data_IF_776664625721
#
_entry.id   IF_776664625721
#
_cell.length_a   1.000
_cell.length_b   1.000
_cell.length_c   1.000
_cell.angle_alpha   90.00
_cell.angle_beta   90.00
_cell.angle_gamma   90.00
#
_symmetry.space_group_name_H-M   'P 1'
#
loop_
_entity.id
_entity.type
_entity.pdbx_description
1 polymer ?
#
# COMPACT_ATOMS: atom_id res chain seq x y z
N UNK A 1 -44.89 -46.77 -17.27
CA UNK A 1 -44.17 -46.03 -16.14
C UNK A 1 -43.11 -45.68 -17.60
N UNK A 2 -43.13 -44.27 -17.29
CA UNK A 2 -42.00 -43.01 -17.09
C UNK A 2 -40.71 -43.63 -17.03
N UNK A 3 -40.57 -42.63 -18.15
CA UNK A 3 -39.30 -41.60 -17.89
C UNK A 3 -37.92 -41.86 -17.52
N UNK A 4 -36.93 -41.58 -18.41
CA UNK A 4 -36.82 -40.40 -19.47
C UNK A 4 -35.69 -40.82 -19.64
N UNK A 5 -35.45 -40.23 -21.04
CA UNK A 5 -34.15 -40.01 -21.64
C UNK A 5 -33.81 -38.77 -21.27
N UNK A 6 -32.30 -38.58 -20.49
CA UNK A 6 -31.60 -37.20 -20.64
C UNK A 6 -30.49 -37.12 -19.35
N UNK A 7 -29.19 -37.76 -19.70
CA UNK A 7 -27.82 -37.57 -19.13
C UNK A 7 -26.89 -37.49 -20.18
N UNK A 8 -27.19 -36.54 -20.86
CA UNK A 8 -26.51 -36.05 -21.64
C UNK A 8 -26.53 -34.56 -21.86
N UNK A 9 -26.70 -33.57 -20.92
CA UNK A 9 -26.87 -32.61 -21.09
C UNK A 9 -26.53 -31.99 -19.31
N UNK A 10 -25.33 -32.08 -18.84
CA UNK A 10 -24.92 -31.32 -17.64
C UNK A 10 -23.67 -31.01 -17.26
N UNK A 11 -22.93 -30.59 -18.34
CA UNK A 11 -21.37 -30.62 -18.52
C UNK A 11 -21.14 -28.98 -19.13
N UNK A 12 -22.23 -28.47 -19.31
CA UNK A 12 -22.13 -26.89 -19.57
C UNK A 12 -22.92 -25.88 -18.58
N UNK A 13 -22.58 -25.28 -17.86
CA UNK A 13 -22.44 -24.27 -16.67
C UNK A 13 -21.78 -25.57 -15.85
N UNK A 14 -20.74 -24.73 -15.12
CA UNK A 14 -19.92 -23.02 -15.14
C UNK A 14 -18.55 -22.96 -15.13
N UNK A 15 -18.37 -22.66 -16.38
CA UNK A 15 -17.05 -21.58 -16.81
C UNK A 15 -17.31 -20.02 -15.92
N UNK A 16 -17.67 -20.32 -14.73
CA UNK A 16 -17.33 -19.27 -13.88
C UNK A 16 -16.23 -18.42 -14.16
N UNK A 17 -15.84 -17.38 -14.29
CA UNK A 17 -14.50 -16.55 -14.52
C UNK A 17 -13.97 -16.33 -12.99
N UNK A 18 -13.57 -17.58 -12.91
CA UNK A 18 -12.50 -17.70 -11.51
C UNK A 18 -11.31 -16.64 -11.67
N UNK A 19 -11.46 -15.73 -11.28
CA UNK A 19 -10.55 -14.16 -11.37
C UNK A 19 -9.74 -14.90 -10.31
N UNK A 20 -8.65 -15.47 -10.27
CA UNK A 20 -7.35 -15.94 -9.65
C UNK A 20 -7.66 -14.83 -8.80
N UNK A 21 -7.52 -15.33 -7.15
CA UNK A 21 -7.62 -14.45 -5.64
C UNK A 21 -6.02 -13.61 -6.01
N UNK A 22 -6.11 -12.18 -6.13
CA UNK A 22 -4.97 -11.23 -5.76
C UNK A 22 -4.85 -10.60 -4.41
N UNK A 23 -3.92 -10.78 -3.85
CA UNK A 23 -3.56 -10.21 -2.77
C UNK A 23 -3.97 -9.03 -2.13
N UNK A 24 -4.18 -8.63 -3.45
CA UNK A 24 -5.30 -6.85 -2.99
C UNK A 24 -6.31 -7.00 -3.25
N UNK A 25 -7.31 -7.43 -3.32
CA UNK A 25 -8.79 -8.24 -3.49
C UNK A 25 -9.57 -7.29 -2.44
N UNK A 26 -9.50 -7.72 -0.76
CA UNK A 26 -9.80 -6.98 0.17
C UNK A 26 -9.81 -5.35 -0.03
N UNK A 27 -8.60 -5.15 0.22
CA UNK A 27 -8.68 -3.34 -0.12
C UNK A 27 -9.38 -3.02 -1.47
N UNK A 28 -8.88 -3.76 -2.28
CA UNK A 28 -9.44 -3.17 -3.30
C UNK A 28 -11.15 -3.31 -3.67
N UNK A 29 -11.77 -3.95 -3.32
CA UNK A 29 -13.36 -4.06 -2.69
C UNK A 29 -13.64 -2.97 -1.54
N UNK A 30 -12.71 -2.78 -0.25
CA UNK A 30 -13.16 -1.23 -0.18
C UNK A 30 -13.11 -0.42 -0.81
N UNK A 31 -12.09 0.20 -1.15
CA UNK A 31 -11.38 1.54 -2.39
C UNK A 31 -12.78 1.23 -3.36
N UNK A 32 -13.46 0.16 -4.10
CA UNK A 32 -14.38 -0.26 -5.04
C UNK A 32 -15.85 0.69 -4.58
N UNK A 33 -15.78 0.55 -3.10
CA UNK A 33 -17.46 0.56 -2.27
C UNK A 33 -17.36 1.99 -1.97
N UNK A 34 -16.37 2.90 -2.16
CA UNK A 34 -16.16 4.26 -1.73
C UNK A 34 -16.44 5.12 -2.57
N UNK A 35 -16.70 4.62 -4.10
CA UNK A 35 -17.28 5.52 -5.52
C UNK A 35 -16.15 6.76 -5.60
N UNK A 36 -15.10 6.74 -5.49
CA UNK A 36 -14.00 7.66 -5.62
C UNK A 36 -14.23 8.17 -7.06
N UNK A 37 -13.85 9.26 -7.27
CA UNK A 37 -13.65 10.27 -8.98
C UNK A 37 -12.73 8.96 -9.89
N UNK A 38 -13.04 9.14 -11.14
CA UNK A 38 -12.32 8.03 -12.01
C UNK A 38 -10.90 8.15 -12.11
N UNK A 39 -10.22 9.33 -11.95
CA UNK A 39 -9.08 9.27 -11.70
C UNK A 39 -8.27 8.19 -10.94
N UNK A 40 -9.35 8.70 -9.60
CA UNK A 40 -8.14 8.26 -8.29
C UNK A 40 -8.72 6.82 -8.30
N UNK A 41 -9.89 6.16 -8.77
CA UNK A 41 -9.90 5.10 -8.82
C UNK A 41 -9.38 4.33 -9.91
N UNK A 42 -8.88 4.61 -10.68
CA UNK A 42 -7.49 3.90 -11.54
C UNK A 42 -6.25 4.24 -11.01
N UNK A 43 -5.95 5.50 -10.44
CA UNK A 43 -4.53 5.61 -9.59
C UNK A 43 -4.69 4.14 -8.79
N UNK A 44 -5.37 3.53 -7.97
CA UNK A 44 -5.73 2.94 -7.10
C UNK A 44 -5.40 1.55 -7.67
N UNK A 45 -5.98 1.43 -8.82
CA UNK A 45 -6.32 -0.32 -9.44
C UNK A 45 -4.75 0.10 -9.71
N UNK A 46 -4.33 0.78 -10.67
CA UNK A 46 -3.13 0.83 -11.15
C UNK A 46 -2.07 0.35 -10.06
N UNK A 47 -2.03 0.95 -8.85
CA UNK A 47 -1.01 0.69 -7.63
C UNK A 47 -0.99 -0.58 -7.41
N UNK A 48 -2.23 -1.15 -7.02
CA UNK A 48 -2.79 -2.53 -6.88
C UNK A 48 -2.53 -3.77 -7.42
N UNK A 49 -3.00 -3.54 -8.71
CA UNK A 49 -2.32 -4.55 -9.81
C UNK A 49 -0.37 -4.44 -10.01
N UNK A 50 -0.11 -3.54 -10.05
CA UNK A 50 1.64 -3.55 -9.79
C UNK A 50 1.48 -4.03 -8.04
N UNK A 51 0.97 -4.29 -7.37
CA UNK A 51 1.52 -4.53 -5.95
C UNK A 51 1.16 -6.04 -6.34
N UNK A 52 0.07 -6.30 -6.51
CA UNK A 52 -0.59 -7.93 -7.15
C UNK A 52 0.33 -8.81 -7.81
N UNK A 53 1.36 -8.28 -8.89
CA UNK A 53 2.37 -8.49 -10.01
C UNK A 53 3.76 -8.97 -9.31
N UNK A 54 3.77 -8.20 -7.92
CA UNK A 54 5.35 -8.40 -7.31
C UNK A 54 4.68 -9.00 -6.16
N UNK A 55 3.21 -9.87 -5.98
CA UNK A 55 2.79 -10.00 -4.98
C UNK A 55 3.18 -10.13 -3.14
N UNK A 56 2.76 -8.23 -3.29
CA UNK A 56 2.93 -7.81 -2.13
C UNK A 56 1.39 -6.70 -1.81
N UNK A 57 1.35 -7.25 -0.28
CA UNK A 57 0.02 -6.42 0.30
C UNK A 57 0.23 -5.17 0.17
N UNK A 58 -0.76 -4.33 -0.20
CA UNK A 58 -0.76 -2.54 0.06
C UNK A 58 -0.09 -1.74 1.13
N UNK A 59 -0.66 -2.49 2.64
CA UNK A 59 -0.25 -2.11 3.60
C UNK A 59 1.18 -2.31 4.04
N UNK A 60 1.91 -3.57 3.22
CA UNK A 60 3.05 -3.81 3.52
C UNK A 60 3.85 -2.94 2.74
N UNK A 61 3.29 -2.60 1.95
CA UNK A 61 4.22 -1.51 0.71
C UNK A 61 4.04 -0.20 1.23
N UNK A 62 2.69 0.13 2.08
CA UNK A 62 2.65 1.34 2.50
C UNK A 62 3.71 1.13 3.89
N UNK A 63 3.46 0.62 4.50
CA UNK A 63 4.92 0.22 5.96
C UNK A 63 5.90 0.74 5.77
N UNK A 64 6.28 0.02 4.50
CA UNK A 64 7.72 -0.31 4.53
C UNK A 64 8.15 1.38 3.41
N UNK A 65 7.48 1.96 2.79
CA UNK A 65 7.32 3.08 2.64
C UNK A 65 7.69 4.79 3.30
N UNK A 66 6.60 4.40 3.98
CA UNK A 66 6.35 5.43 5.15
C UNK A 66 6.77 5.62 6.20
N UNK A 67 7.34 4.45 6.79
CA UNK A 67 8.20 4.22 7.93
C UNK A 67 9.35 3.48 8.20
N UNK A 68 9.46 2.35 7.50
CA UNK A 68 10.36 1.41 7.45
C UNK A 68 11.67 1.93 6.75
N UNK A 69 11.98 2.83 5.96
CA UNK A 69 12.54 3.58 5.46
C UNK A 69 13.43 4.17 5.86
N UNK A 70 12.21 5.09 6.51
CA UNK A 70 12.84 6.58 7.38
C UNK A 70 13.67 5.68 8.79
N UNK A 71 12.60 4.83 9.52
CA UNK A 71 13.89 4.64 10.35
C UNK A 71 15.33 3.55 10.41
N UNK A 72 15.31 3.16 8.99
CA UNK A 72 16.27 2.77 8.20
C UNK A 72 17.73 3.89 8.03
N UNK A 73 17.04 4.67 7.53
CA UNK A 73 18.06 5.92 7.21
C UNK A 73 18.34 6.71 8.64
N UNK A 74 17.63 7.06 9.48
CA UNK A 74 17.67 7.06 10.95
C UNK A 74 18.71 6.91 11.14
N UNK A 75 18.68 5.16 11.40
CA UNK A 75 20.02 4.20 12.14
C UNK A 75 21.02 4.81 11.44
N UNK A 76 21.28 4.98 10.12
CA UNK A 76 22.51 4.67 9.32
C UNK A 76 23.10 6.33 9.37
N UNK A 77 22.31 7.36 9.60
CA UNK A 77 22.53 8.57 9.73
C UNK A 77 22.96 8.26 11.49
N UNK A 78 23.07 7.85 12.15
CA UNK A 78 23.05 7.75 14.22
C UNK A 78 24.33 7.48 14.07
N UNK A 79 24.40 6.43 13.11
CA UNK A 79 25.86 5.75 13.13
C UNK A 79 26.81 6.37 12.90
N UNK A 80 26.41 7.48 11.63
CA UNK A 80 27.13 7.90 10.68
C UNK A 80 27.95 9.54 11.65
N UNK A 81 27.18 10.13 12.51
CA UNK A 81 26.67 11.29 12.92
C UNK A 81 27.51 11.44 14.47
N UNK A 82 26.10 10.43 15.19
CA UNK A 82 26.74 10.50 16.53
C UNK A 82 25.94 9.34 17.36
N UNK A 83 26.73 8.07 17.69
CA UNK A 83 26.45 7.25 18.48
C UNK A 83 24.95 7.02 19.55
N UNK A 84 23.97 7.21 19.65
CA UNK A 84 22.49 7.31 20.03
C UNK A 84 21.92 8.73 20.34
N UNK A 85 22.78 9.90 19.90
CA UNK A 85 21.84 11.09 20.28
C UNK A 85 21.66 11.46 19.20
N UNK A 86 22.33 11.17 17.97
CA UNK A 86 21.93 11.66 16.79
C UNK A 86 20.14 11.89 16.62
N UNK A 87 19.36 10.93 16.93
CA UNK A 87 17.70 11.38 16.77
C UNK A 87 17.16 11.99 17.53
N UNK A 88 17.85 12.93 18.74
CA UNK A 88 17.23 14.10 19.82
C UNK A 88 17.65 14.87 19.75
N UNK A 89 18.65 15.28 18.96
CA UNK A 89 19.13 16.53 18.80
C UNK A 89 19.07 17.54 17.58
N UNK A 90 19.34 18.80 18.14
CA UNK A 90 19.07 19.60 16.29
C UNK A 90 20.31 19.34 15.41
N UNK A 91 19.64 19.33 13.88
CA UNK A 91 20.60 18.96 13.03
C UNK A 91 21.16 20.39 12.29
N UNK A 92 22.66 20.19 12.25
CA UNK A 92 23.05 20.89 11.27
C UNK A 92 22.57 20.63 9.59
N UNK A 93 22.48 21.61 8.70
CA UNK A 93 22.22 21.29 7.40
C UNK A 93 23.30 20.43 6.76
N UNK A 94 24.06 20.47 6.98
CA UNK A 94 24.76 19.00 6.69
C UNK A 94 24.17 17.49 6.56
N UNK A 95 23.72 17.45 8.38
CA UNK A 95 23.62 16.27 8.73
C UNK A 95 21.71 15.95 7.86
N UNK A 96 20.71 17.10 8.08
CA UNK A 96 19.50 17.06 7.45
C UNK A 96 19.56 16.72 5.48
N UNK A 97 20.86 17.40 5.40
CA UNK A 97 20.84 17.47 3.23
C UNK A 97 21.62 15.56 3.31
N UNK A 98 21.98 15.09 4.45
CA UNK A 98 22.56 13.96 4.41
C UNK A 98 21.51 13.03 4.30
N UNK A 99 20.71 13.06 5.48
CA UNK A 99 19.29 12.15 5.75
C UNK A 99 18.65 12.35 4.43
N UNK A 100 18.28 13.53 4.00
CA UNK A 100 17.32 13.84 3.02
C UNK A 100 17.54 12.87 1.88
N UNK A 101 18.86 12.55 1.65
CA UNK A 101 19.45 12.52 0.12
C UNK A 101 19.47 10.48 0.55
N UNK A 102 19.96 9.79 1.26
CA UNK A 102 20.00 8.68 1.96
C UNK A 102 18.33 8.00 1.48
N UNK A 103 17.63 8.88 2.29
CA UNK A 103 16.38 8.78 2.46
C UNK A 103 15.66 8.29 0.64
N UNK A 104 15.58 10.06 0.18
CA UNK A 104 14.90 9.79 -1.06
C UNK A 104 15.47 8.67 -2.08
N UNK A 105 16.99 8.22 -2.11
CA UNK A 105 17.88 7.24 -2.84
C UNK A 105 17.11 6.19 -2.49
N UNK A 106 16.62 5.89 -0.98
CA UNK A 106 16.15 4.47 -0.92
C UNK A 106 14.38 4.22 -0.90
N UNK A 107 14.28 5.49 -1.18
CA UNK A 107 12.40 5.63 -1.65
C UNK A 107 12.83 5.50 -2.75
N UNK A 108 13.09 5.75 -3.90
CA UNK A 108 13.45 5.88 -5.09
C UNK A 108 13.69 4.27 -5.72
N UNK A 109 14.97 3.43 -5.26
CA UNK A 109 15.51 2.28 -5.07
C UNK A 109 13.97 1.17 -4.85
N UNK A 110 13.23 1.69 -3.64
CA UNK A 110 11.94 0.72 -3.59
C UNK A 110 10.95 0.43 -4.92
N UNK A 111 10.45 1.72 -4.94
CA UNK A 111 9.84 2.10 -6.33
C UNK A 111 10.07 1.68 -7.32
N UNK A 112 11.40 1.74 -8.01
CA UNK A 112 11.76 0.65 -9.15
C UNK A 112 11.97 -0.59 -9.00
N UNK A 113 12.36 -1.04 -7.78
CA UNK A 113 12.25 -2.55 -7.59
C UNK A 113 10.78 -2.80 -7.50
N UNK A 114 9.75 -2.28 -7.08
CA UNK A 114 8.31 -2.74 -7.48
C UNK A 114 7.57 -2.24 -8.62
N UNK A 115 8.69 -1.56 -9.56
CA UNK A 115 7.78 -0.97 -10.64
C UNK A 115 6.66 0.03 -10.87
N UNK A 116 6.56 1.03 -9.38
CA UNK A 116 5.40 1.35 -9.54
C UNK A 116 5.74 3.08 -10.16
N UNK A 117 4.18 3.34 -10.76
CA UNK A 117 4.56 4.82 -11.30
C UNK A 117 3.96 5.45 -10.11
N UNK A 118 5.03 6.54 -9.65
CA UNK A 118 5.25 7.38 -8.52
C UNK A 118 4.81 8.12 -8.49
N UNK A 119 4.00 8.94 -9.98
CA UNK A 119 3.23 9.84 -10.68
C UNK A 119 1.66 9.48 -9.88
N UNK A 120 1.16 8.20 -9.71
CA UNK A 120 -0.04 7.63 -9.12
C UNK A 120 0.02 7.70 -7.32
N UNK A 121 1.18 8.02 -7.04
CA UNK A 121 1.26 7.71 -5.58
C UNK A 121 0.46 8.96 -4.73
N UNK A 122 0.88 10.12 -5.21
CA UNK A 122 -0.06 11.11 -4.33
C UNK A 122 -1.53 11.44 -4.25
N UNK A 123 -2.24 10.62 -5.66
CA UNK A 123 -3.53 10.75 -5.43
C UNK A 123 -3.54 9.61 -4.47
N UNK A 124 -2.93 8.66 -4.61
CA UNK A 124 -3.91 7.33 -3.41
C UNK A 124 -3.47 7.66 -2.15
N UNK A 125 -2.10 8.32 -1.82
CA UNK A 125 -1.66 9.12 -0.57
C UNK A 125 -2.40 9.70 0.01
N UNK A 126 -3.60 10.84 -0.53
CA UNK A 126 -3.90 11.87 -0.51
C UNK A 126 -5.67 11.36 0.42
N UNK A 127 -5.87 10.42 -0.40
CA UNK A 127 -7.09 9.83 -0.38
C UNK A 127 -7.17 8.71 1.09
N UNK A 128 -5.95 8.10 0.78
CA UNK A 128 -5.91 7.55 2.20
C UNK A 128 -6.01 8.05 3.58
N UNK A 129 -5.12 9.54 3.50
CA UNK A 129 -4.94 10.39 4.48
C UNK A 129 -6.20 11.16 5.19
N UNK A 130 -7.35 11.24 3.55
CA UNK A 130 -8.83 12.21 3.99
C UNK A 130 -9.97 11.48 4.45
N UNK A 131 -9.64 9.98 4.14
CA UNK A 131 -10.62 9.11 4.50
C UNK A 131 -10.72 8.40 5.40
N UNK A 132 -10.92 8.39 6.88
CA UNK A 132 -11.18 7.69 8.24
C UNK A 132 -11.53 5.93 7.79
N UNK A 133 -12.25 5.36 7.18
CA UNK A 133 -12.16 4.03 7.34
C UNK A 133 -11.39 3.71 5.97
N UNK A 134 -10.56 4.26 5.33
CA UNK A 134 -9.42 3.38 4.68
C UNK A 134 -8.32 3.56 6.11
N UNK A 135 -8.41 4.44 6.64
CA UNK A 135 -7.27 4.49 7.64
C UNK A 135 -7.10 3.21 8.50
N UNK A 136 -8.64 2.88 9.40
CA UNK A 136 -8.88 2.33 10.17
C UNK A 136 -8.95 0.82 9.57
N UNK A 137 -9.29 0.33 8.15
CA UNK A 137 -8.68 -0.73 7.24
C UNK A 137 -7.28 -1.01 7.66
N UNK A 138 -6.57 -0.11 7.34
CA UNK A 138 -5.27 0.16 7.22
C UNK A 138 -4.30 -0.37 8.98
N UNK A 139 -4.80 0.94 9.59
CA UNK A 139 -4.36 0.41 11.02
C UNK A 139 -5.01 -1.33 11.78
N UNK A 140 -6.08 -1.22 11.32
CA UNK A 140 -6.53 -2.94 12.03
C UNK A 140 -5.83 -4.20 11.31
N UNK A 141 -5.76 -3.60 9.71
CA UNK A 141 -5.20 -5.10 9.27
C UNK A 141 -3.33 -5.07 9.03
N UNK A 142 -2.39 -3.97 8.98
CA UNK A 142 -1.07 -3.55 9.07
C UNK A 142 -0.67 -2.96 10.22
N UNK A 143 -1.32 -2.83 11.45
CA UNK A 143 -0.48 -1.78 12.43
C UNK A 143 0.35 -0.61 12.09
N UNK A 144 -0.71 -0.30 11.26
CA UNK A 144 0.21 1.34 11.08
C UNK A 144 0.00 2.80 11.93
N UNK A 145 -0.98 2.75 12.51
CA UNK A 145 -1.50 3.67 13.99
C UNK A 145 -1.70 5.22 13.06
N UNK A 146 -2.38 5.07 11.89
CA UNK A 146 -2.53 5.91 11.59
C UNK A 146 -3.44 7.08 12.43
N UNK A 147 -3.65 8.57 12.35
CA UNK A 147 -3.88 9.11 13.12
C UNK A 147 -5.57 9.29 12.42
N UNK A 148 -6.66 8.92 13.25
CA UNK A 148 -8.06 9.26 12.63
C UNK A 148 -8.21 10.46 13.97
N UNK A 149 -9.00 11.74 13.28
CA UNK A 149 -8.93 12.57 14.20
C UNK A 149 -10.92 12.37 14.72
N UNK A 150 -11.25 11.42 14.54
CA UNK A 150 -12.79 11.19 15.01
C UNK A 150 -12.72 10.13 16.11
N UNK A 151 -11.90 9.59 16.18
CA UNK A 151 -11.41 8.73 17.44
C UNK A 151 -10.70 9.38 18.53
N UNK A 152 -10.59 10.39 18.94
CA UNK A 152 -9.61 11.20 19.09
C UNK A 152 -10.27 11.64 20.18
N UNK A 153 -10.33 11.57 21.53
CA UNK A 153 -11.56 11.88 22.30
C UNK A 153 -10.42 12.35 23.55
#
# INVERSE_FOLDING_TARGET
MKNTLLLVAAVVFFASCNKTPQPNDEFRNLVDQMNFQTDTAAAFNSVLNTLDQQNVLFGDFYKYYHYTIQDSCDQVANAKYDDGEYLYREKSGEEQEFLYQITVRAIDDYHQRLAIDTALLPLVEEKIVLTPDLKRYINQHFDLQMYIPEESN
#
